data_IF_541694221654
#
_entry.id   IF_541694221654
#
_cell.length_a   1.000
_cell.length_b   1.000
_cell.length_c   1.000
_cell.angle_alpha   90.00
_cell.angle_beta   90.00
_cell.angle_gamma   90.00
#
_symmetry.space_group_name_H-M   'P 1'
#
loop_
_entity.id
_entity.type
_entity.pdbx_description
1 polymer ?
#
# COMPACT_ATOMS: atom_id res chain seq x y z
N UNK A 1 -15.61 2.54 -2.85
CA UNK A 1 -13.92 2.38 -2.86
C UNK A 1 -13.42 3.35 -1.91
N UNK A 2 -12.90 3.04 -0.67
CA UNK A 2 -12.32 4.50 0.41
C UNK A 2 -10.59 4.04 0.04
N UNK A 3 -10.02 5.50 -0.14
CA UNK A 3 -8.87 5.18 -0.32
C UNK A 3 -7.82 6.23 0.73
N UNK A 4 -6.73 5.60 0.94
CA UNK A 4 -6.01 5.54 1.84
C UNK A 4 -4.26 5.87 1.59
N UNK A 5 -3.49 6.86 2.20
CA UNK A 5 -2.50 7.05 2.04
C UNK A 5 -1.24 6.35 3.25
N UNK A 6 -0.60 5.36 2.08
CA UNK A 6 0.39 5.02 3.66
C UNK A 6 1.23 5.33 3.65
N UNK A 7 1.54 5.74 5.16
CA UNK A 7 3.17 6.55 6.23
C UNK A 7 3.29 5.60 6.89
N UNK A 8 4.72 5.82 6.78
CA UNK A 8 5.49 4.98 7.89
C UNK A 8 6.60 6.07 8.45
N UNK A 9 6.86 5.90 9.95
CA UNK A 9 7.68 6.67 10.45
C UNK A 9 8.84 5.95 11.08
N UNK A 10 9.93 5.87 10.39
CA UNK A 10 11.18 4.94 10.76
C UNK A 10 11.33 4.92 12.05
N UNK A 11 11.90 6.18 12.52
CA UNK A 11 12.43 6.24 13.78
C UNK A 11 11.47 6.36 14.88
N UNK A 12 11.40 5.79 15.68
CA UNK A 12 10.42 4.98 16.91
C UNK A 12 10.91 6.25 18.62
N UNK A 13 11.65 6.78 18.02
CA UNK A 13 11.73 8.07 18.66
C UNK A 13 10.53 9.03 19.48
N UNK A 14 10.01 9.12 18.18
CA UNK A 14 8.82 10.16 18.98
C UNK A 14 7.73 9.15 18.80
N UNK A 15 6.38 9.53 19.97
CA UNK A 15 4.98 9.05 19.46
C UNK A 15 4.54 8.96 18.14
N UNK A 16 3.80 7.98 17.82
CA UNK A 16 3.64 7.86 16.38
C UNK A 16 2.46 8.74 15.98
N UNK A 17 3.07 9.90 14.39
CA UNK A 17 2.14 10.89 14.00
C UNK A 17 0.95 10.96 14.35
N UNK A 18 0.49 9.66 13.96
CA UNK A 18 -1.18 10.06 13.92
C UNK A 18 -1.77 10.01 15.14
N UNK A 19 -1.05 9.96 16.35
CA UNK A 19 -1.73 10.18 17.73
C UNK A 19 -1.28 11.49 18.07
N UNK A 20 -0.50 12.21 17.59
CA UNK A 20 0.29 13.62 17.27
C UNK A 20 -0.77 14.77 17.09
N UNK A 21 -0.86 14.26 15.89
CA UNK A 21 -2.02 14.89 15.18
C UNK A 21 -3.55 14.64 15.28
N UNK A 22 -3.74 13.90 16.15
CA UNK A 22 -4.83 13.12 16.55
C UNK A 22 -6.23 12.46 15.56
N UNK A 23 -5.04 12.06 14.39
CA UNK A 23 -6.22 11.80 13.21
C UNK A 23 -6.97 10.50 13.66
N UNK A 24 -8.43 10.55 13.00
CA UNK A 24 -9.50 9.72 13.18
C UNK A 24 -9.45 8.56 11.91
N UNK A 25 -9.55 7.56 11.71
CA UNK A 25 -10.23 6.51 11.08
C UNK A 25 -8.95 6.36 10.16
N UNK A 26 -7.71 5.84 10.95
CA UNK A 26 -7.14 5.87 10.66
C UNK A 26 -6.61 3.76 10.52
N UNK A 27 -6.15 3.62 9.64
CA UNK A 27 -5.99 1.93 9.46
C UNK A 27 -4.21 1.54 10.04
N UNK A 28 -4.10 1.13 11.54
CA UNK A 28 -3.02 1.32 12.04
C UNK A 28 -2.28 -0.29 11.68
N UNK A 29 -1.45 -0.33 11.62
CA UNK A 29 -0.59 -1.59 11.72
C UNK A 29 -0.45 -2.34 13.22
N UNK A 30 0.19 -3.12 13.91
CA UNK A 30 0.27 -4.01 14.94
C UNK A 30 1.42 -2.95 15.55
N UNK A 31 2.97 -2.48 15.15
CA UNK A 31 3.70 -1.72 15.69
C UNK A 31 3.29 -0.45 15.64
N UNK A 32 2.50 0.32 14.81
CA UNK A 32 1.76 1.89 15.60
C UNK A 32 2.70 2.42 14.52
N UNK A 33 4.13 2.29 13.91
CA UNK A 33 4.37 3.28 13.23
C UNK A 33 4.25 2.90 11.91
N UNK A 34 3.89 2.43 11.07
CA UNK A 34 3.14 2.28 9.84
C UNK A 34 1.64 2.23 9.97
N UNK A 35 1.25 3.44 9.44
CA UNK A 35 -0.19 3.66 9.01
C UNK A 35 -0.95 4.04 7.76
N UNK A 36 -2.32 3.57 7.47
CA UNK A 36 -2.78 4.41 6.27
C UNK A 36 -3.61 5.10 6.93
N UNK A 37 -3.85 6.43 6.19
CA UNK A 37 -4.70 7.63 6.63
C UNK A 37 -5.95 7.61 5.09
N UNK A 38 -6.95 8.39 5.72
CA UNK A 38 -8.31 8.86 4.58
C UNK A 38 -7.21 9.85 3.14
N UNK A 39 -7.35 9.14 2.40
CA UNK A 39 -6.90 10.18 1.06
C UNK A 39 -8.12 10.72 -0.33
N UNK A 40 -7.51 12.20 -0.38
CA UNK A 40 -7.95 12.45 -1.41
C UNK A 40 -6.60 13.16 -1.76
N UNK A 41 -6.07 13.83 -3.04
CA UNK A 41 -5.16 14.52 -3.51
C UNK A 41 -5.08 15.93 -3.08
N UNK A 42 -6.53 16.44 -2.84
CA UNK A 42 -6.92 17.77 -2.26
C UNK A 42 -6.67 18.15 -0.85
N UNK A 43 -7.32 16.70 -0.07
CA UNK A 43 -7.42 17.00 1.44
C UNK A 43 -5.71 16.70 2.12
N UNK A 44 -5.36 15.67 1.15
CA UNK A 44 -3.90 15.39 1.91
C UNK A 44 -3.02 16.72 1.47
N UNK A 45 -3.00 17.23 0.33
CA UNK A 45 -2.19 18.53 0.18
C UNK A 45 -2.89 19.82 1.23
N UNK A 46 -3.95 20.18 1.25
CA UNK A 46 -4.72 20.95 2.35
C UNK A 46 -3.84 20.30 4.02
N UNK A 47 -4.27 19.15 4.22
CA UNK A 47 -3.53 18.51 5.64
C UNK A 47 -2.07 19.05 5.53
N UNK A 48 -1.61 18.77 4.72
CA UNK A 48 0.16 19.04 4.65
C UNK A 48 0.55 20.44 4.57
N UNK A 49 -0.39 21.49 4.41
CA UNK A 49 0.02 23.17 4.34
C UNK A 49 -0.57 23.55 5.42
N UNK A 50 -1.18 22.88 6.70
CA UNK A 50 -1.32 23.03 7.85
C UNK A 50 0.15 23.31 8.70
N UNK A 51 0.94 24.29 8.99
CA UNK A 51 2.11 24.43 9.41
C UNK A 51 2.55 23.57 10.65
N UNK A 52 1.55 23.73 11.38
CA UNK A 52 1.79 22.49 12.78
C UNK A 52 1.78 21.24 12.10
N UNK A 53 0.91 20.76 11.80
CA UNK A 53 1.00 19.53 10.88
C UNK A 53 1.88 19.09 10.47
N UNK A 54 2.80 20.21 9.60
CA UNK A 54 3.44 19.60 8.51
C UNK A 54 5.05 19.68 9.54
N UNK A 55 5.59 20.57 10.28
CA UNK A 55 6.21 20.73 11.60
C UNK A 55 6.34 19.30 12.29
N UNK A 56 5.52 19.09 12.54
CA UNK A 56 5.24 17.17 13.23
C UNK A 56 5.17 16.24 12.57
N UNK A 57 4.72 15.97 10.62
CA UNK A 57 5.47 15.30 9.97
C UNK A 57 6.89 15.25 9.75
N UNK A 58 7.59 16.29 9.59
CA UNK A 58 9.25 16.33 9.51
C UNK A 58 10.14 16.29 10.78
N UNK A 59 9.77 16.12 12.20
CA UNK A 59 10.06 16.26 12.98
C UNK A 59 10.28 15.09 13.44
N UNK A 60 9.24 14.45 13.15
CA UNK A 60 8.16 13.22 13.83
C UNK A 60 9.25 12.01 11.93
N UNK A 61 9.92 12.60 11.21
CA UNK A 61 10.59 12.07 10.12
C UNK A 61 9.87 10.96 8.97
N UNK A 62 8.32 11.34 9.22
CA UNK A 62 7.17 10.20 8.83
C UNK A 62 7.56 10.30 7.30
N UNK A 63 7.64 9.45 6.52
CA UNK A 63 7.77 9.60 5.12
C UNK A 63 6.65 8.56 4.68
N UNK A 64 5.84 9.01 3.45
CA UNK A 64 5.36 8.92 2.21
C UNK A 64 6.12 7.69 1.94
N UNK A 65 4.69 6.33 1.60
CA UNK A 65 5.31 5.07 0.77
C UNK A 65 5.51 5.14 -1.04
N UNK A 66 6.68 4.80 -1.26
CA UNK A 66 6.70 4.81 -2.85
C UNK A 66 7.06 3.19 -2.68
N UNK A 67 6.75 2.44 -3.61
CA UNK A 67 6.38 1.31 -4.35
C UNK A 67 7.30 1.28 -5.62
N UNK A 68 8.41 0.32 -5.83
CA UNK A 68 9.10 -0.17 -6.94
C UNK A 68 8.88 -1.61 -6.73
N UNK A 69 8.92 -1.66 -8.71
CA UNK A 69 8.59 -3.02 -9.24
C UNK A 69 9.12 -4.49 -8.31
N UNK A 70 10.25 -4.22 -7.51
CA UNK A 70 10.90 -5.10 -6.55
C UNK A 70 10.12 -5.26 -5.22
N UNK A 71 9.50 -4.02 -4.87
CA UNK A 71 8.61 -4.32 -3.66
C UNK A 71 7.23 -5.10 -3.99
N UNK A 72 6.30 -4.99 -5.43
CA UNK A 72 5.67 -4.77 -6.28
C UNK A 72 5.64 -6.91 -6.15
N UNK A 73 6.74 -7.40 -6.67
CA UNK A 73 7.27 -8.40 -6.90
C UNK A 73 7.06 -9.08 -5.77
N UNK A 74 7.90 -8.49 -4.85
CA UNK A 74 8.20 -9.51 -3.02
C UNK A 74 6.36 -9.45 -2.37
N UNK A 75 5.77 -8.27 -2.82
CA UNK A 75 4.47 -8.74 -2.02
C UNK A 75 3.58 -9.98 -2.77
N UNK A 76 3.88 -9.89 -3.97
CA UNK A 76 2.86 -10.70 -5.55
C UNK A 76 3.22 -12.42 -4.73
N UNK A 77 4.53 -12.11 -4.53
CA UNK A 77 5.28 -13.38 -4.05
C UNK A 77 4.77 -13.84 -2.49
N UNK A 78 4.74 -13.06 -1.72
CA UNK A 78 4.21 -13.54 -0.38
C UNK A 78 2.44 -13.09 -0.19
N UNK A 79 1.82 -13.14 -1.44
CA UNK A 79 0.19 -12.80 -0.86
C UNK A 79 -0.32 -13.34 -0.15
N UNK A 80 -0.24 -14.77 0.13
CA UNK A 80 -0.89 -15.62 0.59
C UNK A 80 -0.70 -15.48 1.81
N UNK A 81 0.18 -14.37 2.42
CA UNK A 81 0.23 -14.17 4.06
C UNK A 81 -0.53 -13.34 4.29
N UNK A 82 -1.40 -12.82 3.50
CA UNK A 82 -1.88 -11.41 3.50
C UNK A 82 -3.72 -12.11 2.86
N UNK A 83 -3.63 -13.18 2.72
CA UNK A 83 -4.83 -13.95 2.05
C UNK A 83 -5.57 -12.83 1.31
N UNK A 84 -4.70 -12.51 0.02
CA UNK A 84 -5.23 -11.59 -1.31
C UNK A 84 -4.42 -11.90 -2.48
N UNK A 85 -5.33 -12.07 -3.23
CA UNK A 85 -4.97 -13.23 -4.33
C UNK A 85 -4.90 -12.04 -5.92
N UNK A 86 -3.79 -12.00 -6.14
CA UNK A 86 -3.53 -10.95 -7.16
C UNK A 86 -4.57 -11.63 -8.42
N UNK A 87 -5.50 -10.38 -8.83
CA UNK A 87 -6.21 -10.33 -10.07
C UNK A 87 -5.93 -9.59 -11.42
N UNK A 88 -5.22 -8.47 -11.29
CA UNK A 88 -4.83 -7.25 -12.58
C UNK A 88 -3.66 -6.37 -11.94
N UNK A 89 -3.20 -5.64 -12.61
CA UNK A 89 -2.06 -5.25 -12.48
C UNK A 89 -2.01 -4.06 -13.52
N UNK A 90 -1.65 -2.62 -13.63
CA UNK A 90 -1.48 -1.84 -14.29
C UNK A 90 -0.53 -1.39 -14.25
N UNK A 91 0.66 -1.21 -15.38
CA UNK A 91 1.65 -0.60 -16.00
C UNK A 91 1.77 0.73 -16.70
N UNK A 92 3.14 1.54 -16.67
CA UNK A 92 2.79 2.46 -17.02
C UNK A 92 3.14 3.15 -18.74
N UNK A 93 2.10 3.60 -19.17
CA UNK A 93 1.86 3.55 -20.82
C UNK A 93 1.61 2.03 -21.12
N UNK A 94 1.54 1.11 -20.82
CA UNK A 94 0.95 -0.33 -20.97
C UNK A 94 -0.53 -0.90 -20.53
N UNK A 95 -1.35 -1.33 -21.13
CA UNK A 95 -2.21 -2.41 -21.01
C UNK A 95 -1.84 -3.56 -20.37
N UNK A 96 -2.04 -4.26 -19.83
CA UNK A 96 -1.84 -5.50 -19.26
C UNK A 96 -1.97 -6.63 -20.48
N UNK A 97 -3.53 -6.32 -20.99
CA UNK A 97 -3.37 -7.15 -22.14
C UNK A 97 -2.55 -7.29 -23.46
N UNK A 98 -2.02 -6.12 -23.82
CA UNK A 98 -1.10 -5.46 -24.70
C UNK A 98 0.28 -6.53 -24.51
N UNK A 99 0.39 -6.54 -22.85
CA UNK A 99 2.10 -7.30 -22.45
C UNK A 99 2.00 -8.78 -22.65
N UNK A 100 0.45 -9.40 -22.35
CA UNK A 100 0.58 -10.72 -22.32
C UNK A 100 0.66 -11.54 -23.49
N UNK A 101 -0.03 -10.30 -24.60
CA UNK A 101 -0.05 -11.22 -25.93
C UNK A 101 -1.37 -12.17 -26.41
N UNK A 102 -2.19 -12.14 -25.38
CA UNK A 102 -2.94 -13.22 -25.37
C UNK A 102 -2.88 -13.84 -24.46
N UNK A 103 -1.96 -14.71 -23.33
CA UNK A 103 -1.38 -15.11 -22.52
C UNK A 103 -2.49 -15.16 -21.78
N UNK A 104 -2.78 -15.59 -20.47
CA UNK A 104 -3.50 -15.61 -19.65
C UNK A 104 -2.78 -15.22 -18.11
N UNK A 105 -3.56 -14.08 -17.58
CA UNK A 105 -2.82 -13.33 -16.81
C UNK A 105 -2.59 -14.64 -15.04
N UNK A 106 -1.24 -14.85 -15.19
CA UNK A 106 -0.55 -15.54 -14.11
C UNK A 106 0.57 -14.78 -13.37
N UNK A 107 0.90 -15.70 -12.28
CA UNK A 107 1.72 -15.44 -11.88
C UNK A 107 3.14 -14.67 -12.06
N UNK A 108 3.79 -16.30 -13.61
CA UNK A 108 4.82 -16.48 -13.97
C UNK A 108 5.10 -15.28 -14.78
N UNK A 109 3.85 -14.83 -15.51
CA UNK A 109 3.81 -14.39 -16.85
C UNK A 109 4.46 -12.87 -15.72
N UNK A 110 3.73 -12.33 -14.71
CA UNK A 110 3.75 -10.81 -14.49
C UNK A 110 5.14 -11.16 -13.58
N UNK A 111 5.73 -11.77 -13.41
CA UNK A 111 7.31 -11.96 -12.93
C UNK A 111 8.12 -11.83 -13.87
N UNK A 112 7.86 -12.07 -15.02
CA UNK A 112 8.58 -12.45 -15.94
C UNK A 112 8.53 -10.63 -16.74
N UNK A 113 7.92 -9.90 -16.87
CA UNK A 113 7.20 -8.87 -16.89
C UNK A 113 7.94 -8.07 -15.66
N UNK A 114 8.22 -7.87 -14.37
CA UNK A 114 8.47 -7.84 -13.51
C UNK A 114 10.54 -7.44 -13.55
N UNK A 115 10.51 -8.74 -14.22
CA UNK A 115 12.42 -8.77 -14.05
C UNK A 115 12.06 -8.02 -15.69
N UNK A 116 11.81 -7.41 -16.13
CA UNK A 116 12.14 -6.57 -17.51
C UNK A 116 11.99 -5.49 -16.45
N UNK A 117 13.46 -4.22 -16.82
CA UNK A 117 13.18 -3.05 -16.17
C UNK A 117 12.55 -1.89 -17.25
N UNK A 118 11.99 -2.18 -18.34
CA UNK A 118 11.44 -1.30 -18.98
C UNK A 118 9.84 -1.39 -18.61
N UNK A 119 9.05 -1.86 -17.76
CA UNK A 119 8.31 -2.16 -17.34
C UNK A 119 7.83 -1.60 -16.11
N UNK A 120 7.28 -0.62 -15.74
CA UNK A 120 7.15 0.46 -14.65
C UNK A 120 5.10 -0.03 -13.50
N UNK A 121 5.44 -0.83 -13.04
CA UNK A 121 4.38 -1.10 -12.43
C UNK A 121 3.82 0.09 -11.89
N UNK A 122 2.35 0.81 -11.97
CA UNK A 122 1.64 2.03 -11.54
C UNK A 122 0.52 1.25 -10.32
N UNK A 123 -0.11 0.35 -10.34
CA UNK A 123 -1.00 -0.58 -9.48
C UNK A 123 -0.92 -2.07 -9.83
N UNK A 124 -1.31 -2.30 -8.22
CA UNK A 124 -1.47 -3.52 -8.21
C UNK A 124 -3.35 -4.32 -7.46
N UNK A 125 -3.99 -4.58 -7.98
CA UNK A 125 -5.46 -5.24 -7.36
C UNK A 125 -5.58 -6.67 -7.08
N UNK A 126 -5.56 -6.88 -5.81
CA UNK A 126 -6.14 -8.00 -4.92
C UNK A 126 -7.70 -8.22 -4.86
N UNK A 127 -7.70 -9.59 -4.37
CA UNK A 127 -8.96 -10.08 -4.19
C UNK A 127 -8.47 -10.74 -2.42
N UNK A 128 -9.52 -10.11 -1.36
CA UNK A 128 -9.14 -11.08 -0.50
C UNK A 128 -10.26 -12.15 0.15
N UNK A 129 -10.31 -12.76 1.00
CA UNK A 129 -11.26 -13.65 0.77
C UNK A 129 -12.73 -13.80 0.94
N UNK A 130 -12.72 -12.34 1.49
CA UNK A 130 -14.55 -12.49 0.91
C UNK A 130 -14.71 -11.41 -0.07
N UNK A 131 -13.94 -11.73 -0.96
CA UNK A 131 -13.98 -10.64 -2.66
C UNK A 131 -13.85 -9.81 -2.65
N UNK A 132 -13.80 -8.96 -1.76
CA UNK A 132 -13.25 -7.37 -1.44
C UNK A 132 -12.47 -7.10 -2.35
N UNK A 133 -12.46 -5.81 -3.07
CA UNK A 133 -10.83 -5.31 -3.84
C UNK A 133 -10.28 -5.02 -2.81
N UNK A 134 -8.99 -4.76 -3.01
CA UNK A 134 -7.57 -3.90 -2.36
C UNK A 134 -6.83 -3.60 -3.48
N UNK A 135 -6.57 -2.45 -3.62
CA UNK A 135 -5.31 -2.26 -4.57
C UNK A 135 -4.31 -1.32 -4.31
N UNK A 136 -3.25 -1.05 -4.55
CA UNK A 136 -2.20 -0.56 -4.04
C UNK A 136 -1.44 0.01 -5.46
N UNK A 137 -1.43 1.66 -5.51
CA UNK A 137 -0.87 2.48 -5.98
C UNK A 137 0.77 2.74 -5.62
N UNK A 138 1.43 2.76 -6.55
CA UNK A 138 3.00 2.93 -6.63
C UNK A 138 3.49 4.33 -5.99
N UNK A 139 2.45 4.93 -5.92
CA UNK A 139 3.21 6.46 -4.74
C UNK A 139 2.33 5.67 -3.54
N UNK A 140 1.69 4.71 -3.21
CA UNK A 140 1.77 4.19 -1.40
C UNK A 140 -0.08 4.57 -0.81
N UNK A 141 -0.77 4.28 -2.18
CA UNK A 141 -2.16 5.04 -1.56
C UNK A 141 -2.60 3.24 -1.88
N UNK A 142 -3.49 2.73 -1.47
CA UNK A 142 -4.60 2.00 -0.47
C UNK A 142 -5.69 1.83 -1.18
N UNK A 143 -6.74 1.60 -2.17
CA UNK A 143 -8.29 1.47 -2.06
C UNK A 143 -8.53 0.25 -1.30
N UNK A 144 -9.59 0.67 -0.76
CA UNK A 144 -10.31 -0.66 0.00
C UNK A 144 -11.34 -0.62 -0.32
N UNK A 145 -12.33 -1.36 -0.54
CA UNK A 145 -13.76 -1.81 -0.94
C UNK A 145 -14.62 -1.53 0.90
N UNK A 146 -15.86 -1.00 0.25
CA UNK A 146 -16.90 -1.28 1.98
C UNK A 146 -16.75 -2.73 2.38
N UNK A 147 -17.53 -2.62 3.44
CA UNK A 147 -17.90 -3.99 3.77
C UNK A 147 -16.61 -4.97 4.06
N UNK A 148 -15.97 -4.85 4.72
CA UNK A 148 -14.65 -5.45 5.13
C UNK A 148 -15.24 -6.11 6.31
N UNK A 149 -14.45 -7.75 6.11
CA UNK A 149 -14.76 -8.00 8.16
C UNK A 149 -13.58 -7.61 8.89
N UNK A 150 -13.33 -7.84 10.33
CA UNK A 150 -12.39 -7.52 10.99
C UNK A 150 -11.09 -8.17 10.47
N UNK A 151 -11.42 -9.86 10.35
CA UNK A 151 -10.35 -10.46 9.66
C UNK A 151 -9.49 -10.46 8.27
N UNK A 152 -10.45 -9.53 7.96
CA UNK A 152 -9.95 -9.15 6.70
C UNK A 152 -9.10 -7.58 6.70
N UNK A 153 -9.68 -6.82 7.48
CA UNK A 153 -8.39 -5.65 8.55
C UNK A 153 -7.25 -5.95 8.85
N UNK A 154 -7.75 -7.37 9.62
CA UNK A 154 -6.09 -7.53 10.20
C UNK A 154 -5.32 -7.48 8.93
N UNK A 155 -5.58 -8.80 7.94
CA UNK A 155 -4.77 -8.53 6.52
C UNK A 155 -4.17 -7.13 5.93
N UNK A 156 -5.04 -6.61 5.92
CA UNK A 156 -4.70 -5.26 5.64
C UNK A 156 -3.68 -4.78 6.53
N UNK A 157 -3.82 -4.71 7.43
CA UNK A 157 -2.77 -3.88 8.33
C UNK A 157 -1.27 -5.14 8.35
N UNK A 158 -1.53 -6.09 8.23
CA UNK A 158 -0.51 -7.07 8.03
C UNK A 158 -0.06 -6.48 6.84
N UNK A 159 -0.39 -6.12 5.76
CA UNK A 159 -0.19 -5.46 4.27
C UNK A 159 0.56 -4.15 4.41
N UNK A 160 0.06 -3.10 5.23
CA UNK A 160 0.84 -1.92 5.28
C UNK A 160 2.49 -2.01 6.36
N UNK A 161 2.20 -3.23 7.13
CA UNK A 161 3.50 -2.89 8.30
C UNK A 161 4.78 -4.08 6.66
N UNK A 162 4.24 -4.89 6.49
CA UNK A 162 4.61 -5.46 5.42
C UNK A 162 5.55 -4.98 4.24
N UNK A 163 4.58 -3.82 3.64
CA UNK A 163 5.21 -3.01 2.84
C UNK A 163 5.88 -1.90 3.16
N UNK A 164 6.05 -1.30 4.45
CA UNK A 164 6.44 -0.14 4.97
C UNK A 164 7.83 -0.17 5.37
N UNK A 165 7.70 -1.83 6.15
CA UNK A 165 9.40 -2.43 6.86
C UNK A 165 9.32 -3.66 6.16
N UNK A 166 9.23 -3.69 5.25
CA UNK A 166 9.94 -5.48 4.79
C UNK A 166 9.35 -6.51 5.46
N UNK A 167 9.89 -7.84 4.59
CA UNK A 167 9.46 -9.11 5.65
C UNK A 167 9.91 -9.67 6.69
N UNK A 168 10.70 -8.79 7.36
CA UNK A 168 12.13 -9.38 8.14
C UNK A 168 10.88 -9.43 9.72
N UNK A 169 9.31 -8.41 9.15
CA UNK A 169 8.32 -8.21 10.19
C UNK A 169 7.27 -8.63 10.35
N UNK A 170 6.94 -9.78 9.49
CA UNK A 170 5.86 -10.91 9.64
C UNK A 170 6.34 -12.12 10.37
N UNK A 171 7.25 -11.70 11.14
CA UNK A 171 8.10 -13.57 12.17
C UNK A 171 7.40 -13.24 13.50
#
# INVERSE_FOLDING_TARGET
MKYFKILFQPNEKNPPFYKQVFLKDCIVSKKGYSFAIPYSPQDFNAFLMDDQIYNIFVYSTVKQLMLSNHKYLNLILMQDRFNLSLVDCKFKNYEIEDLLEGEEFNLESIEALLQNQDYEIMQLFFRSKGNHMVTLKSNGVLGIDSGLSEEEYIDVKKLIEFISFGPRMLV
#
